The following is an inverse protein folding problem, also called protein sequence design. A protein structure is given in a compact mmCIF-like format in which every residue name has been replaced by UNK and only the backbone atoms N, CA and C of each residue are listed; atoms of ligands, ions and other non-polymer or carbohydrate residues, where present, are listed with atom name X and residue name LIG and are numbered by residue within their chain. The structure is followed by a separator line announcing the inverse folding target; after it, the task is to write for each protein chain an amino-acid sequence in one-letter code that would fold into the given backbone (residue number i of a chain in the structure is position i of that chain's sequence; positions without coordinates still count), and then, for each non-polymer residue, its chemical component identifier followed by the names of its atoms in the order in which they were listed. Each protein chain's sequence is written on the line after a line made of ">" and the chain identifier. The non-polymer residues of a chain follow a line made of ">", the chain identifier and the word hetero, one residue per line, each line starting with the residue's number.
data_IF_127054306324
#
_entry.id   IF_127054306324
#
_cell.length_a   1.000
_cell.length_b   1.000
_cell.length_c   1.000
_cell.angle_alpha   90.00
_cell.angle_beta   90.00
_cell.angle_gamma   90.00
#
_symmetry.space_group_name_H-M   'P 1'
#
loop_
_entity.id
_entity.type
_entity.pdbx_description
1 polymer ?
#
# COMPACT_ATOMS: atom_id res chain seq x y z
N UNK A 1 -4.03 -31.77 16.39
CA UNK A 1 -2.93 -31.57 15.55
C UNK A 1 -3.40 -32.37 13.78
N UNK A 2 -4.28 -31.26 13.21
CA UNK A 2 -4.90 -31.84 11.76
C UNK A 2 -3.36 -31.93 10.98
N UNK A 3 -3.66 -33.03 10.37
CA UNK A 3 -1.93 -33.13 8.92
C UNK A 3 -2.21 -33.00 7.79
N UNK A 4 -3.18 -32.07 7.72
CA UNK A 4 -3.45 -31.63 6.32
C UNK A 4 -3.00 -29.96 5.16
N UNK A 5 -1.64 -30.23 5.69
CA UNK A 5 -0.57 -29.27 5.18
C UNK A 5 0.09 -29.09 4.09
N UNK A 6 0.34 -30.34 3.64
CA UNK A 6 1.91 -31.19 2.71
C UNK A 6 1.38 -30.88 1.41
N UNK A 7 0.50 -30.17 0.57
CA UNK A 7 0.14 -30.18 -0.76
C UNK A 7 0.11 -29.10 -1.84
N UNK A 8 -0.27 -27.50 -0.58
CA UNK A 8 0.17 -26.60 -1.54
C UNK A 8 1.54 -26.07 -0.72
N UNK A 9 2.33 -25.94 -1.63
CA UNK A 9 3.96 -25.01 -1.35
C UNK A 9 3.60 -23.82 -1.16
N UNK A 10 2.69 -23.42 -0.04
CA UNK A 10 3.01 -21.94 0.19
C UNK A 10 3.93 -22.06 0.96
N UNK A 11 5.19 -21.31 1.20
CA UNK A 11 5.92 -21.04 2.49
C UNK A 11 5.39 -20.72 3.73
N UNK A 12 4.55 -21.52 4.78
CA UNK A 12 5.00 -20.21 5.77
C UNK A 12 5.53 -19.60 6.45
N UNK A 13 5.59 -18.20 6.09
CA UNK A 13 7.13 -17.14 6.10
C UNK A 13 6.89 -16.40 4.82
N UNK A 14 5.87 -15.92 4.68
CA UNK A 14 5.17 -14.42 4.20
C UNK A 14 4.43 -13.56 5.04
N UNK A 15 4.89 -12.92 6.36
CA UNK A 15 4.00 -12.26 7.14
C UNK A 15 3.86 -10.85 6.39
N UNK A 16 4.46 -10.18 5.72
CA UNK A 16 4.68 -9.08 5.24
C UNK A 16 3.44 -8.93 4.69
N UNK A 17 2.62 -9.68 3.55
CA UNK A 17 1.52 -8.74 2.90
C UNK A 17 0.09 -9.09 3.91
N UNK A 18 -0.11 -10.01 4.58
CA UNK A 18 -1.28 -10.59 5.18
C UNK A 18 -1.00 -8.96 6.56
N UNK A 19 0.13 -8.77 6.88
CA UNK A 19 0.46 -7.61 8.39
C UNK A 19 -0.10 -6.42 7.58
N UNK A 20 0.54 -6.18 6.41
CA UNK A 20 0.05 -5.02 5.98
C UNK A 20 -1.63 -4.79 5.70
N UNK A 21 -2.34 -5.68 5.54
CA UNK A 21 -3.85 -5.59 5.84
C UNK A 21 -4.46 -5.14 6.95
N UNK A 22 -3.58 -5.83 7.91
CA UNK A 22 -4.02 -5.56 9.55
C UNK A 22 -4.20 -4.38 9.57
N UNK A 23 -2.71 -3.76 9.60
CA UNK A 23 -1.93 -2.53 10.19
C UNK A 23 -2.82 -1.23 9.39
N UNK A 24 -3.72 -1.69 8.33
CA UNK A 24 -4.16 -0.45 6.94
C UNK A 24 -5.41 0.06 7.96
N UNK A 25 -5.73 1.30 7.88
CA UNK A 25 -7.09 1.85 7.92
C UNK A 25 -7.76 1.80 6.73
N UNK A 26 -9.21 1.15 7.03
CA UNK A 26 -9.71 1.28 5.72
C UNK A 26 -10.28 2.84 4.75
N UNK A 27 -10.04 3.69 6.21
CA UNK A 27 -10.86 5.02 5.71
C UNK A 27 -9.55 6.06 4.56
N UNK A 28 -8.24 5.78 4.93
CA UNK A 28 -7.69 6.49 4.22
C UNK A 28 -6.53 5.69 3.93
N UNK A 29 -6.82 4.12 3.72
CA UNK A 29 -5.71 3.09 2.93
C UNK A 29 -4.66 3.19 3.09
N UNK A 30 -4.16 3.94 4.46
CA UNK A 30 -2.56 3.94 4.84
C UNK A 30 -2.48 3.27 5.83
N UNK A 31 -1.30 3.16 6.56
CA UNK A 31 -0.87 3.04 7.82
C UNK A 31 -1.92 3.71 8.72
N UNK A 32 -2.42 2.71 10.08
CA UNK A 32 -2.69 3.42 10.86
C UNK A 32 -1.65 4.29 11.73
N UNK A 33 -2.69 5.47 12.25
CA UNK A 33 -1.95 6.28 12.60
C UNK A 33 -2.68 6.60 14.38
N UNK A 34 -2.24 6.60 15.33
CA UNK A 34 -3.31 6.36 16.44
C UNK A 34 -4.24 5.73 16.18
N UNK A 35 -4.18 4.41 16.33
CA UNK A 35 -5.13 3.75 15.87
C UNK A 35 -6.12 3.34 17.09
N UNK A 36 -7.31 4.03 16.88
CA UNK A 36 -8.78 3.71 17.96
C UNK A 36 -9.71 2.64 17.64
N UNK A 37 -10.20 1.45 18.61
CA UNK A 37 -10.73 0.70 18.43
C UNK A 37 -12.25 0.80 18.44
N UNK A 38 -13.27 0.53 17.38
CA UNK A 38 -14.57 1.31 17.95
C UNK A 38 -15.36 -0.38 18.70
N UNK A 39 -16.41 -0.21 19.10
CA UNK A 39 -17.17 -1.19 20.19
C UNK A 39 -17.71 -2.49 19.07
N UNK A 40 -17.29 -2.27 17.83
CA UNK A 40 -17.92 -2.91 16.96
C UNK A 40 -16.65 -4.16 16.70
N UNK A 41 -15.27 -3.96 17.33
CA UNK A 41 -13.49 -4.35 16.47
C UNK A 41 -13.72 -3.82 15.81
N UNK A 42 -13.58 -2.99 14.63
CA UNK A 42 -12.41 -2.24 14.04
C UNK A 42 -11.85 -1.10 14.19
N UNK A 43 -11.11 -0.86 13.69
CA UNK A 43 -9.65 -0.16 13.87
C UNK A 43 -9.46 1.19 12.80
N UNK A 44 -9.65 2.23 13.20
CA UNK A 44 -9.17 3.61 12.21
C UNK A 44 -8.25 4.32 12.80
N UNK A 45 -7.68 4.83 12.16
CA UNK A 45 -6.67 6.54 12.69
C UNK A 45 -8.02 7.17 13.46
N UNK A 46 -6.98 7.88 14.45
CA UNK A 46 -8.21 8.34 15.36
C UNK A 46 -9.05 9.73 14.76
N UNK A 47 -7.94 10.43 13.77
CA UNK A 47 -8.41 11.64 12.94
C UNK A 47 -9.36 11.16 11.59
N UNK A 48 -9.50 9.77 11.22
CA UNK A 48 -10.25 9.37 10.31
C UNK A 48 -11.82 9.26 10.57
N UNK A 49 -12.06 8.52 11.78
CA UNK A 49 -12.93 8.11 12.14
C UNK A 49 -13.58 9.51 12.86
N UNK A 50 -12.94 10.22 13.06
CA UNK A 50 -13.13 11.35 13.98
C UNK A 50 -13.85 12.63 13.10
N UNK A 51 -13.09 12.95 11.55
CA UNK A 51 -13.60 13.70 10.16
C UNK A 51 -15.10 12.57 9.88
N UNK A 52 -15.14 11.48 9.41
CA UNK A 52 -16.39 10.76 9.66
C UNK A 52 -17.76 11.38 10.01
N UNK A 53 -17.14 10.81 11.41
CA UNK A 53 -18.35 11.04 12.44
C UNK A 53 -18.37 12.90 12.10
N UNK A 54 -17.79 13.53 12.03
CA UNK A 54 -18.20 15.34 11.46
C UNK A 54 -19.06 15.19 10.68
N UNK A 55 -18.89 14.80 9.57
CA UNK A 55 -19.89 14.75 8.26
C UNK A 55 -21.08 13.98 8.47
N UNK A 56 -21.62 13.26 9.44
CA UNK A 56 -23.28 13.23 9.90
C UNK A 56 -23.62 13.84 10.80
N UNK A 57 -24.30 14.41 10.23
CA UNK A 57 -25.04 15.58 11.04
C UNK A 57 -26.11 14.63 12.13
N UNK A 58 -25.70 13.69 12.65
CA UNK A 58 -26.57 13.45 13.47
C UNK A 58 -25.79 12.82 14.78
N UNK A 59 -26.63 12.80 16.00
CA UNK A 59 -25.57 11.61 17.15
C UNK A 59 -25.58 10.57 17.20
N UNK A 60 -25.55 9.71 16.18
CA UNK A 60 -24.45 8.68 15.81
C UNK A 60 -23.31 8.00 15.13
N UNK A 61 -23.02 7.37 16.02
CA UNK A 61 -21.36 7.05 15.99
C UNK A 61 -21.23 5.41 14.64
N UNK A 62 -21.90 5.28 13.29
CA UNK A 62 -21.55 4.59 12.38
C UNK A 62 -20.03 3.66 12.32
N UNK A 63 -20.07 2.67 12.40
CA UNK A 63 -18.51 2.27 12.00
C UNK A 63 -18.58 2.09 10.17
N UNK A 64 -17.60 2.43 9.74
CA UNK A 64 -17.43 2.63 8.37
C UNK A 64 -17.08 1.61 7.32
N UNK A 65 -16.89 0.29 7.93
CA UNK A 65 -17.12 -1.03 7.69
C UNK A 65 -18.12 -1.84 7.78
N UNK A 66 -19.04 -1.66 8.75
CA UNK A 66 -19.56 -3.14 9.57
C UNK A 66 -20.85 -2.30 9.61
N UNK A 67 -21.18 -0.91 9.44
CA UNK A 67 -22.10 -0.17 9.76
C UNK A 67 -23.05 -0.14 11.44
N UNK A 68 -22.28 -1.18 12.12
CA UNK A 68 -22.70 -1.17 13.64
C UNK A 68 -22.33 0.69 13.64
N UNK A 69 -23.71 0.76 14.55
CA UNK A 69 -24.15 2.20 15.24
C UNK A 69 -23.82 2.42 16.79
N UNK A 70 -22.64 3.14 17.39
CA UNK A 70 -22.51 3.33 19.01
C UNK A 70 -23.68 4.58 19.01
N UNK A 71 -24.23 4.65 20.65
CA UNK A 71 -24.39 6.12 20.69
C UNK A 71 -23.48 7.04 21.37
N UNK A 72 -22.68 6.50 21.73
CA UNK A 72 -21.69 7.37 22.55
C UNK A 72 -20.04 7.31 21.24
N UNK A 73 -19.44 8.33 21.20
CA UNK A 73 -18.10 8.84 20.97
C UNK A 73 -17.13 7.74 21.72
N UNK A 74 -17.23 6.30 21.58
CA UNK A 74 -16.78 5.09 22.13
C UNK A 74 -15.53 5.26 21.49
N UNK A 75 -14.20 5.31 21.53
CA UNK A 75 -13.32 5.56 21.08
C UNK A 75 -12.21 5.02 21.90
N UNK A 76 -11.70 4.12 21.43
CA UNK A 76 -10.17 2.96 22.67
C UNK A 76 -9.28 3.12 22.11
N UNK A 77 -7.89 4.09 22.78
CA UNK A 77 -6.68 4.00 22.47
C UNK A 77 -6.14 2.15 21.65
N UNK A 78 -5.91 1.34 20.72
CA UNK A 78 -5.20 0.89 20.56
C UNK A 78 -3.65 0.91 20.26
N UNK A 79 -2.68 0.46 21.58
CA UNK A 79 -1.14 0.70 21.63
C UNK A 79 -0.42 -0.42 21.42
N UNK A 80 -1.46 -1.62 21.42
CA UNK A 80 -0.78 -3.02 20.93
C UNK A 80 -0.54 -2.58 19.19
N UNK A 81 -1.86 -2.18 18.59
CA UNK A 81 -1.79 -2.23 17.44
C UNK A 81 -0.73 -0.95 17.06
N UNK A 82 -0.86 -0.46 17.67
CA UNK A 82 0.35 1.01 17.14
C UNK A 82 1.75 0.61 16.98
N UNK A 83 2.01 -0.12 18.29
CA UNK A 83 3.56 -1.06 18.05
C UNK A 83 3.49 -2.03 17.02
N UNK A 84 2.56 -3.03 16.77
CA UNK A 84 2.53 -3.55 15.65
C UNK A 84 2.78 -2.96 14.09
N UNK A 85 1.63 -1.85 13.88
CA UNK A 85 2.10 -1.08 12.84
C UNK A 85 3.44 -0.49 12.40
N UNK A 86 3.81 0.03 13.64
CA UNK A 86 5.29 0.65 13.42
C UNK A 86 6.59 -0.45 13.52
N UNK A 87 6.48 -1.75 14.09
CA UNK A 87 7.05 -3.08 13.47
C UNK A 87 6.91 -3.45 11.96
N UNK A 88 5.80 -2.51 11.48
CA UNK A 88 5.43 -3.40 10.31
C UNK A 88 5.87 -2.69 9.14
N UNK A 89 5.86 -0.87 9.59
CA UNK A 89 6.94 -0.48 8.55
C UNK A 89 8.25 -0.17 8.77
N UNK A 90 9.04 -0.95 9.96
CA UNK A 90 10.31 -1.08 10.26
C UNK A 90 10.26 -2.70 8.81
N UNK A 91 9.70 -3.29 9.02
CA UNK A 91 10.17 -4.61 7.90
C UNK A 91 10.06 -4.36 6.75
N UNK A 92 9.23 -3.23 6.70
CA UNK A 92 9.36 -2.53 4.90
C UNK A 92 10.89 -2.38 4.34
N UNK A 93 12.13 -2.48 5.84
CA UNK A 93 13.46 -1.81 5.26
C UNK A 93 13.12 -0.22 5.07
N UNK A 94 14.57 0.66 5.67
CA UNK A 94 14.36 1.85 5.79
C UNK A 94 13.86 2.11 4.54
N UNK A 95 13.42 2.90 3.79
CA UNK A 95 13.37 3.88 2.86
C UNK A 95 14.92 4.12 3.02
N UNK A 96 15.79 3.40 2.49
CA UNK A 96 17.19 4.42 1.96
C UNK A 96 16.40 5.55 1.53
N UNK A 97 16.86 6.86 2.27
CA UNK A 97 16.90 8.23 1.55
C UNK A 97 17.95 7.53 0.88
N UNK A 98 17.94 7.51 -0.62
CA UNK A 98 18.61 7.39 -1.79
C UNK A 98 20.01 8.21 -0.94
N UNK A 99 21.08 7.79 -0.46
CA UNK A 99 22.17 8.24 0.07
C UNK A 99 23.00 8.75 -1.27
N UNK A 100 22.45 8.89 -2.48
CA UNK A 100 22.80 9.39 -3.52
C UNK A 100 21.58 9.97 -4.28
N UNK A 101 21.53 10.52 -4.92
CA UNK A 101 20.37 10.92 -6.45
C UNK A 101 20.68 10.47 -7.33
N UNK A 102 21.72 9.66 -7.53
CA UNK A 102 21.79 8.84 -8.65
C UNK A 102 21.47 7.50 -8.56
N UNK A 103 20.53 7.09 -7.62
CA UNK A 103 20.34 5.83 -7.00
C UNK A 103 18.46 6.13 -7.16
N UNK A 104 18.17 7.02 -7.62
CA UNK A 104 16.54 7.02 -7.96
C UNK A 104 16.55 6.97 -9.13
N UNK A 105 15.02 6.93 -10.27
CA UNK A 105 15.09 6.49 -11.46
C UNK A 105 14.66 8.31 -11.66
N UNK A 106 15.28 8.69 -13.25
CA UNK A 106 15.32 10.74 -13.33
C UNK A 106 13.81 10.12 -13.81
N UNK A 107 12.96 9.13 -14.40
CA UNK A 107 11.79 9.24 -14.64
C UNK A 107 10.88 9.09 -13.65
N UNK A 108 11.07 8.37 -12.73
CA UNK A 108 9.79 7.94 -11.64
C UNK A 108 10.12 8.63 -10.11
N UNK A 109 10.97 9.12 -10.02
CA UNK A 109 11.78 9.57 -8.64
C UNK A 109 11.58 8.68 -7.36
N UNK A 110 11.60 6.80 -8.21
CA UNK A 110 11.59 5.51 -7.24
C UNK A 110 13.29 5.33 -7.18
N UNK A 111 13.39 4.48 -6.16
CA UNK A 111 14.58 4.36 -5.86
C UNK A 111 15.28 3.26 -6.98
N UNK A 112 16.13 2.67 -7.92
CA UNK A 112 16.42 1.68 -8.37
C UNK A 112 16.86 0.65 -7.51
N UNK A 113 16.16 -0.17 -7.69
CA UNK A 113 16.33 -1.57 -6.66
C UNK A 113 16.19 -2.85 -7.45
N UNK A 114 16.47 -2.86 -8.87
CA UNK A 114 16.41 -4.38 -9.69
C UNK A 114 17.16 -3.40 -11.12
N UNK A 115 17.43 -4.38 -11.63
CA UNK A 115 18.64 -4.44 -12.81
C UNK A 115 17.91 -5.47 -13.62
N UNK A 116 17.61 -4.30 -15.00
CA UNK A 116 17.16 -4.56 -16.14
C UNK A 116 18.48 -5.52 -16.68
N UNK A 117 17.92 -6.43 -17.51
CA UNK A 117 18.81 -7.54 -18.08
C UNK A 117 18.93 -7.13 -19.77
N UNK A 118 18.01 -6.64 -20.25
CA UNK A 118 17.90 -6.43 -22.01
C UNK A 118 18.72 -4.95 -21.55
N UNK A 119 18.37 -3.98 -21.00
CA UNK A 119 19.58 -2.81 -20.85
C UNK A 119 20.43 -2.60 -20.03
N UNK A 120 20.76 -3.69 -19.58
CA UNK A 120 22.13 -3.62 -18.56
C UNK A 120 22.24 -2.53 -17.42
N UNK A 121 21.04 -2.11 -17.30
CA UNK A 121 20.62 -0.68 -16.33
C UNK A 121 19.57 -0.73 -14.99
N UNK A 122 20.34 -0.72 -13.75
CA UNK A 122 18.98 -0.20 -12.40
C UNK A 122 17.93 0.14 -12.93
N UNK A 123 16.70 0.19 -12.40
CA UNK A 123 15.43 -0.06 -12.93
C UNK A 123 14.74 0.20 -11.77
N UNK A 124 13.89 0.82 -11.54
CA UNK A 124 12.93 1.24 -10.64
C UNK A 124 11.06 0.16 -10.54
N UNK A 125 10.58 -0.09 -9.74
CA UNK A 125 9.18 -1.10 -10.08
C UNK A 125 8.10 -0.60 -10.75
N UNK A 126 8.19 1.10 -11.02
CA UNK A 126 7.62 1.47 -11.89
C UNK A 126 7.71 1.01 -13.27
N UNK A 127 9.60 1.36 -13.65
CA UNK A 127 9.81 1.05 -14.99
C UNK A 127 9.40 -0.43 -15.27
N UNK A 128 9.75 -1.20 -14.19
CA UNK A 128 9.53 -2.84 -14.67
C UNK A 128 7.67 -3.34 -14.39
N UNK A 129 6.89 -2.06 -14.19
CA UNK A 129 5.38 -2.73 -14.43
C UNK A 129 4.58 -1.82 -15.40
N UNK A 130 5.61 -0.48 -15.68
CA UNK A 130 5.25 -0.13 -17.45
C UNK A 130 6.10 -1.07 -18.74
N UNK A 131 6.63 -1.35 -18.29
CA UNK A 131 7.15 -2.92 -19.37
C UNK A 131 6.16 -4.11 -19.66
N UNK A 132 5.01 -4.46 -18.79
CA UNK A 132 4.29 -5.59 -18.41
C UNK A 132 3.51 -4.85 -19.28
N UNK A 133 2.85 -3.64 -18.82
CA UNK A 133 1.72 -2.79 -19.35
C UNK A 133 2.10 -2.54 -20.71
N UNK A 134 3.16 -1.88 -20.89
CA UNK A 134 3.56 -1.68 -22.66
C UNK A 134 3.54 -3.20 -23.29
N UNK A 135 3.28 -4.20 -22.80
CA UNK A 135 3.68 -5.87 -23.51
C UNK A 135 1.86 -6.05 -24.12
N UNK A 136 0.82 -4.73 -23.05
CA UNK A 136 -0.28 -5.65 -22.84
C UNK A 136 -0.34 -4.31 -23.96
N UNK A 137 -0.06 -3.26 -24.45
CA UNK A 137 -0.49 -2.13 -25.57
C UNK A 137 -0.30 -2.87 -26.49
N UNK A 138 0.32 -3.41 -27.15
CA UNK A 138 0.48 -4.80 -28.04
C UNK A 138 -0.83 -5.29 -28.63
N UNK A 139 -1.68 -5.19 -27.88
CA UNK A 139 -2.86 -5.72 -27.80
C UNK A 139 -4.31 -4.48 -28.54
N UNK A 140 -3.56 -3.21 -28.52
CA UNK A 140 -4.89 -2.50 -29.03
C UNK A 140 -3.90 -1.46 -30.02
N UNK A 141 -3.76 -2.01 -30.90
CA UNK A 141 -3.13 -1.34 -32.51
C UNK A 141 -4.03 -0.97 -33.07
N UNK A 142 -4.21 0.80 -32.67
CA UNK A 142 -4.82 1.37 -33.27
C UNK A 142 -5.62 2.37 -32.34
N UNK A 143 -4.97 3.38 -32.65
CA UNK A 143 -4.90 4.88 -32.33
C UNK A 143 -4.42 5.85 -32.41
N UNK A 144 -3.98 6.27 -33.29
CA UNK A 144 -3.04 7.51 -33.91
C UNK A 144 -3.55 8.57 -33.80
N UNK A 145 -2.66 9.24 -32.86
CA UNK A 145 -3.01 10.50 -32.40
C UNK A 145 -1.93 11.41 -31.47
N UNK A 146 -0.91 11.91 -31.66
CA UNK A 146 -0.43 12.80 -30.74
C UNK A 146 0.08 12.62 -29.27
N UNK A 147 1.83 11.91 -29.44
CA UNK A 147 2.46 12.67 -28.62
C UNK A 147 3.85 12.80 -29.46
N UNK A 148 3.64 14.47 -29.60
CA UNK A 148 5.05 14.59 -30.57
C UNK A 148 6.27 15.05 -29.58
N UNK A 149 7.56 14.80 -29.89
CA UNK A 149 8.32 15.29 -29.42
C UNK A 149 9.70 14.51 -28.42
N UNK A 150 10.04 13.55 -28.35
CA UNK A 150 10.83 12.98 -28.03
C UNK A 150 12.01 11.56 -28.54
N UNK A 151 12.57 12.01 -29.03
CA UNK A 151 13.88 11.07 -29.69
C UNK A 151 14.87 11.10 -28.84
N UNK A 152 14.64 10.25 -27.84
CA UNK A 152 15.75 9.51 -26.68
C UNK A 152 15.14 8.50 -26.36
N UNK A 153 15.91 7.17 -26.54
CA UNK A 153 16.39 6.24 -26.34
C UNK A 153 14.64 5.07 -25.70
N UNK A 154 14.49 4.42 -26.73
CA UNK A 154 14.02 2.67 -26.35
C UNK A 154 14.84 2.08 -25.99
N UNK A 155 14.90 1.54 -24.94
CA UNK A 155 16.30 1.30 -23.97
C UNK A 155 15.01 1.45 -22.72
N UNK A 156 14.63 0.03 -21.62
CA UNK A 156 14.61 0.30 -20.26
C UNK A 156 14.79 1.41 -19.65
#
# INVERSE_FOLDING_TARGET
>A
MSPIGFLLGLPYGNLGPTLRVEASCSVCLGYLRDPVLLECGHNFCRSCITRWWAELARDLFPCPVCRKTSRRRALRPNRQLANMVEAARQLRGPKRKAENPESCCPLHGQALRRFCRDDQAPACLACEISRVLGLLEGFWGGYQGVWGGYEGFWGC
#
